data_IF_574967680477
#
_entry.id   IF_574967680477
#
_cell.length_a   1.000
_cell.length_b   1.000
_cell.length_c   1.000
_cell.angle_alpha   90.00
_cell.angle_beta   90.00
_cell.angle_gamma   90.00
#
_symmetry.space_group_name_H-M   'P 1'
#
loop_
_entity.id
_entity.type
_entity.pdbx_description
1 polymer ?
#
# COMPACT_ATOMS: atom_id res chain seq x y z
N UNK A 1 -6.88 -11.13 -2.32
CA UNK A 1 -6.78 -12.53 -1.69
C UNK A 1 -7.09 -12.12 0.15
N UNK A 2 -8.01 -12.66 1.01
CA UNK A 2 -7.69 -12.36 2.08
C UNK A 2 -7.45 -13.28 3.06
N UNK A 3 -6.67 -12.76 4.35
CA UNK A 3 -6.05 -13.31 5.43
C UNK A 3 -6.30 -13.13 6.76
N UNK A 4 -6.67 -14.44 7.29
CA UNK A 4 -7.63 -14.25 8.61
C UNK A 4 -6.11 -14.71 9.81
N UNK A 5 -6.04 -13.69 10.45
CA UNK A 5 -5.50 -14.01 11.82
C UNK A 5 -6.25 -14.43 13.13
N UNK A 6 -5.89 -15.34 13.53
CA UNK A 6 -6.34 -15.54 14.85
C UNK A 6 -5.95 -15.51 16.73
N UNK A 7 -6.10 -14.64 17.49
CA UNK A 7 -5.72 -14.72 18.92
C UNK A 7 -5.70 -16.17 19.42
N UNK A 8 -4.67 -16.45 19.55
CA UNK A 8 -4.07 -18.09 20.20
C UNK A 8 -4.32 -17.66 21.51
N UNK A 9 -4.23 -18.64 22.50
CA UNK A 9 -5.06 -19.08 24.11
C UNK A 9 -5.55 -18.47 24.56
N UNK A 10 -6.60 -17.91 24.25
CA UNK A 10 -7.83 -17.82 24.63
C UNK A 10 -8.36 -17.94 25.98
N UNK A 11 -7.98 -19.41 25.85
CA UNK A 11 -8.91 -19.85 27.43
C UNK A 11 -7.81 -19.49 28.43
N UNK A 12 -6.42 -19.56 28.22
CA UNK A 12 -6.01 -18.96 28.92
C UNK A 12 -6.35 -17.87 29.87
N UNK A 13 -6.43 -16.89 28.56
CA UNK A 13 -6.45 -15.69 29.05
C UNK A 13 -7.87 -15.15 29.65
N UNK A 14 -8.88 -16.30 29.51
CA UNK A 14 -10.26 -16.69 29.84
C UNK A 14 -10.15 -16.83 31.78
N UNK A 15 -9.20 -17.67 31.83
CA UNK A 15 -9.37 -18.16 33.09
C UNK A 15 -8.54 -17.29 34.22
N UNK A 16 -7.24 -16.33 33.37
CA UNK A 16 -6.73 -15.37 34.33
C UNK A 16 -7.70 -13.86 34.62
N UNK A 17 -8.21 -13.96 33.42
CA UNK A 17 -9.28 -12.32 33.29
C UNK A 17 -10.24 -12.59 34.35
N UNK A 18 -10.57 -13.80 34.68
CA UNK A 18 -11.85 -14.62 35.25
C UNK A 18 -12.36 -13.47 36.11
N UNK A 19 -13.88 -12.62 36.67
CA UNK A 19 -14.24 -11.97 37.49
C UNK A 19 -13.43 -10.44 37.07
N UNK A 20 -13.15 -9.95 36.26
CA UNK A 20 -13.04 -9.26 35.48
C UNK A 20 -14.04 -8.69 34.44
N UNK A 21 -14.69 -7.82 34.94
CA UNK A 21 -15.85 -7.01 33.81
C UNK A 21 -15.11 -6.60 32.41
N UNK A 22 -15.85 -7.53 31.43
CA UNK A 22 -15.28 -6.99 30.05
C UNK A 22 -13.31 -7.42 29.32
N UNK A 23 -13.39 -8.05 30.86
CA UNK A 23 -11.64 -8.27 30.89
C UNK A 23 -11.27 -8.73 29.36
N UNK A 24 -11.86 -10.13 28.78
CA UNK A 24 -11.42 -10.52 27.49
C UNK A 24 -11.54 -9.90 26.55
N UNK A 25 -12.81 -9.21 26.47
CA UNK A 25 -12.92 -8.19 25.27
C UNK A 25 -12.19 -6.89 24.89
N UNK A 26 -11.50 -6.18 26.24
CA UNK A 26 -10.68 -5.76 26.49
C UNK A 26 -9.08 -6.11 26.44
N UNK A 27 -8.70 -7.50 26.48
CA UNK A 27 -7.33 -7.96 25.99
C UNK A 27 -7.60 -8.35 24.40
N UNK A 28 -8.77 -8.60 24.07
CA UNK A 28 -8.77 -8.98 22.52
C UNK A 28 -8.61 -7.73 21.67
N UNK A 29 -9.49 -6.67 22.14
CA UNK A 29 -9.65 -5.51 21.53
C UNK A 29 -8.34 -4.91 21.51
N UNK A 30 -8.20 -4.79 22.58
CA UNK A 30 -6.06 -4.13 22.73
C UNK A 30 -4.82 -4.52 21.71
N UNK A 31 -4.98 -5.79 22.13
CA UNK A 31 -4.30 -6.85 21.19
C UNK A 31 -4.18 -6.84 19.94
N UNK A 32 -5.60 -6.31 18.83
CA UNK A 32 -6.10 -6.77 17.58
C UNK A 32 -5.28 -5.32 17.08
N UNK A 33 -6.37 -4.30 18.17
CA UNK A 33 -5.48 -3.05 17.51
C UNK A 33 -3.93 -2.76 17.64
N UNK A 34 -3.25 -3.05 18.31
CA UNK A 34 -2.11 -3.09 18.23
C UNK A 34 -1.33 -3.82 17.45
N UNK A 35 -1.13 -4.62 17.27
CA UNK A 35 -0.85 -6.24 16.28
C UNK A 35 -1.22 -5.27 14.54
N UNK A 36 -2.15 -4.57 14.50
CA UNK A 36 -2.82 -3.68 13.20
C UNK A 36 -1.52 -2.75 13.41
N UNK A 37 -1.61 -2.10 14.00
CA UNK A 37 -0.58 -0.31 14.12
C UNK A 37 0.63 -1.20 13.46
N UNK A 38 1.37 -2.50 14.07
CA UNK A 38 2.69 -2.87 14.11
C UNK A 38 2.82 -3.22 12.51
N UNK A 39 2.00 -4.38 12.29
CA UNK A 39 1.65 -5.02 10.99
C UNK A 39 1.47 -4.00 9.96
N UNK A 40 0.63 -2.41 9.71
CA UNK A 40 0.64 -1.72 9.02
C UNK A 40 2.44 -1.02 8.86
N UNK A 41 2.96 -0.84 9.77
CA UNK A 41 4.65 -0.73 10.04
C UNK A 41 5.38 -1.22 9.12
N UNK A 42 4.68 -2.63 9.45
CA UNK A 42 5.93 -3.72 8.82
C UNK A 42 6.12 -3.65 7.37
N UNK A 43 4.19 -3.85 7.06
CA UNK A 43 4.08 -3.52 5.74
C UNK A 43 4.62 -2.65 4.67
N UNK A 44 4.83 -1.26 5.58
CA UNK A 44 5.01 -0.52 4.67
C UNK A 44 6.23 -0.36 4.84
N UNK A 45 7.09 -0.50 5.61
CA UNK A 45 8.64 -1.10 5.45
C UNK A 45 8.98 -1.83 4.16
N UNK A 46 8.55 -3.26 4.34
CA UNK A 46 8.41 -4.53 3.18
C UNK A 46 8.40 -3.74 1.89
N UNK A 47 7.58 -2.90 1.67
CA UNK A 47 6.87 -2.56 0.42
C UNK A 47 7.81 -1.56 -0.21
N UNK A 48 8.32 -0.72 0.79
CA UNK A 48 9.62 0.39 0.31
C UNK A 48 11.03 -0.21 0.61
N UNK A 49 11.41 -1.66 1.00
CA UNK A 49 12.38 -2.40 0.47
C UNK A 49 12.68 -3.31 -0.78
N UNK A 50 11.38 -3.51 -1.23
CA UNK A 50 11.34 -4.64 -2.24
C UNK A 50 10.93 -3.34 -3.74
N UNK A 51 9.86 -1.96 -3.88
CA UNK A 51 9.45 -1.12 -4.63
C UNK A 51 10.41 0.28 -4.29
N UNK A 52 10.83 1.05 -5.33
CA UNK A 52 11.20 2.33 -5.20
C UNK A 52 10.14 3.45 -4.83
N UNK A 53 9.02 3.21 -3.99
CA UNK A 53 8.02 3.57 -3.62
C UNK A 53 8.14 4.45 -2.36
N UNK A 54 7.74 6.02 -2.31
CA UNK A 54 7.67 6.68 -1.08
C UNK A 54 6.85 6.05 -0.58
N UNK A 55 7.70 6.04 1.18
CA UNK A 55 6.63 5.89 2.42
C UNK A 55 5.40 6.28 2.61
N UNK A 56 5.47 7.85 2.46
CA UNK A 56 4.08 7.55 2.74
C UNK A 56 2.84 7.99 1.22
N UNK A 57 3.60 6.97 0.53
CA UNK A 57 2.55 7.29 -0.44
C UNK A 57 1.81 5.44 -0.24
N UNK A 58 2.56 4.57 0.56
CA UNK A 58 2.00 3.29 0.99
C UNK A 58 1.44 3.79 2.21
N UNK A 59 1.73 4.42 2.72
CA UNK A 59 0.91 4.90 4.08
C UNK A 59 -0.89 5.22 4.22
N UNK A 60 -0.72 6.41 3.06
CA UNK A 60 -1.85 7.03 3.26
C UNK A 60 -2.98 6.01 2.62
N UNK A 61 -2.29 5.26 1.99
CA UNK A 61 -3.57 3.88 1.25
C UNK A 61 -4.18 2.77 2.12
N UNK A 62 -2.83 2.54 3.33
CA UNK A 62 -3.41 1.53 4.46
C UNK A 62 -4.61 1.71 5.38
N UNK A 63 -5.55 1.37 5.32
CA UNK A 63 -6.69 1.71 6.18
C UNK A 63 -6.92 0.26 7.06
N UNK A 64 -7.12 1.15 8.55
CA UNK A 64 -7.21 0.38 9.55
C UNK A 64 -8.86 0.62 9.97
N UNK A 65 -9.10 -0.84 10.05
CA UNK A 65 -10.54 -0.86 11.09
C UNK A 65 -10.30 -1.50 12.54
N UNK A 66 -10.52 -0.92 13.42
CA UNK A 66 -10.14 -1.23 14.52
C UNK A 66 -11.43 -2.18 15.20
N UNK A 67 -10.74 -2.81 16.05
CA UNK A 67 -11.45 -3.76 17.06
C UNK A 67 -12.06 -2.98 18.10
N UNK A 68 -13.21 -3.52 18.84
CA UNK A 68 -14.14 -2.77 19.61
C UNK A 68 -14.44 -4.00 20.68
N UNK A 69 -14.97 -3.30 21.62
CA UNK A 69 -15.60 -4.82 22.67
C UNK A 69 -16.93 -5.55 22.17
N UNK A 70 -17.61 -4.65 21.45
CA UNK A 70 -18.73 -5.43 20.78
C UNK A 70 -18.38 -6.33 19.00
N UNK A 71 -16.93 -6.11 18.80
CA UNK A 71 -16.63 -6.46 17.60
C UNK A 71 -14.86 -6.46 17.79
N UNK A 72 -14.48 -8.31 17.91
CA UNK A 72 -13.23 -8.29 18.61
C UNK A 72 -12.53 -8.73 17.35
N UNK A 73 -13.05 -8.24 16.15
CA UNK A 73 -11.92 -8.34 14.93
C UNK A 73 -11.84 -7.15 14.62
N UNK A 74 -10.68 -6.84 13.90
CA UNK A 74 -9.85 -5.91 13.15
C UNK A 74 -9.34 -6.25 12.03
N UNK A 75 -9.18 -4.95 10.77
CA UNK A 75 -8.94 -5.55 9.36
C UNK A 75 -8.16 -4.55 9.06
N UNK A 76 -6.87 -4.82 7.59
CA UNK A 76 -6.04 -3.57 7.29
C UNK A 76 -6.39 -4.11 5.93
N UNK A 77 -6.65 -2.98 5.14
CA UNK A 77 -6.97 -3.03 3.80
C UNK A 77 -5.93 -2.01 3.06
N UNK A 78 -6.13 -2.07 2.26
CA UNK A 78 -5.55 -1.10 0.16
C UNK A 78 -6.11 -1.46 -0.71
N UNK A 79 -6.68 0.53 -1.14
CA UNK A 79 -7.03 0.06 -2.40
C UNK A 79 -7.00 1.36 -3.21
N UNK A 80 -6.46 1.30 -4.69
CA UNK A 80 -5.30 1.81 -4.88
C UNK A 80 -5.31 1.73 -6.71
N UNK A 81 -5.40 2.82 -7.36
CA UNK A 81 -5.31 2.92 -8.67
C UNK A 81 -3.85 2.25 -9.32
N UNK A 82 -3.65 2.20 -10.61
CA UNK A 82 -2.45 1.82 -10.88
C UNK A 82 -1.24 2.76 -10.88
N UNK A 83 -0.38 2.55 -10.51
CA UNK A 83 0.43 3.92 -10.13
C UNK A 83 1.32 4.96 -11.14
N UNK A 84 1.28 6.06 -11.37
CA UNK A 84 2.25 6.78 -12.09
C UNK A 84 4.04 6.62 -12.16
N UNK A 85 4.05 6.28 -13.65
CA UNK A 85 5.36 5.71 -13.30
C UNK A 85 6.78 6.68 -13.42
N UNK A 86 6.17 8.28 -13.25
CA UNK A 86 7.05 9.33 -12.82
C UNK A 86 7.19 8.91 -11.00
N UNK A 87 6.58 8.17 -10.55
CA UNK A 87 6.71 7.92 -8.98
C UNK A 87 7.59 7.49 -8.57
N UNK A 88 8.41 6.59 -9.71
CA UNK A 88 9.26 5.09 -9.77
C UNK A 88 10.58 6.19 -10.33
N UNK A 89 10.20 7.00 -11.28
CA UNK A 89 11.44 7.85 -11.89
C UNK A 89 12.75 7.60 -11.17
N UNK A 90 13.97 7.43 -11.52
CA UNK A 90 15.04 7.84 -11.21
C UNK A 90 16.03 8.63 -11.99
N UNK A 91 16.06 8.89 -12.94
CA UNK A 91 16.99 10.05 -13.58
C UNK A 91 16.51 9.91 -15.42
N UNK A 92 17.13 11.45 -15.85
CA UNK A 92 16.27 11.41 -16.75
C UNK A 92 18.06 11.62 -17.69
N UNK A 93 18.60 11.13 -19.00
CA UNK A 93 19.39 11.68 -19.70
C UNK A 93 18.79 11.74 -21.17
N UNK A 94 19.66 12.12 -22.28
CA UNK A 94 19.24 11.92 -23.37
C UNK A 94 18.71 10.50 -24.22
N UNK A 95 19.64 9.42 -23.14
CA UNK A 95 18.84 8.08 -23.82
C UNK A 95 17.42 7.65 -23.29
N UNK A 96 17.06 8.32 -22.44
CA UNK A 96 15.35 8.09 -21.85
C UNK A 96 15.76 8.62 -20.41
N UNK A 97 14.43 8.02 -20.27
CA UNK A 97 13.91 8.28 -19.06
C UNK A 97 14.06 6.60 -17.76
N UNK A 98 15.05 6.84 -17.25
CA UNK A 98 15.10 5.70 -16.29
C UNK A 98 14.42 5.88 -15.06
N UNK A 99 13.34 4.75 -15.00
CA UNK A 99 12.77 4.16 -13.80
C UNK A 99 13.63 2.92 -13.34
N UNK A 100 13.10 2.74 -11.99
CA UNK A 100 13.25 1.52 -11.08
C UNK A 100 11.55 0.92 -10.52
N UNK A 101 11.01 0.24 -10.60
CA UNK A 101 9.77 -0.39 -9.91
C UNK A 101 10.04 -1.33 -9.26
N UNK A 102 10.55 -2.02 -9.76
CA UNK A 102 11.34 -2.95 -8.70
C UNK A 102 12.63 -3.19 -8.49
N UNK A 103 13.05 -3.74 -6.95
CA UNK A 103 14.25 -3.09 -6.83
C UNK A 103 15.23 -4.55 -6.88
N UNK A 104 15.01 -5.55 -6.87
CA UNK A 104 15.25 -6.54 -8.01
C UNK A 104 15.71 -6.92 -9.09
N UNK A 105 15.00 -5.65 -9.47
CA UNK A 105 15.01 -6.12 -11.40
C UNK A 105 16.07 -4.76 -11.51
N UNK A 106 16.91 -4.33 -10.99
CA UNK A 106 17.28 -2.60 -11.03
C UNK A 106 16.56 -1.89 -11.86
N UNK A 107 17.27 -0.40 -12.20
CA UNK A 107 16.42 0.71 -12.26
C UNK A 107 16.65 0.41 -14.58
N UNK A 108 16.04 0.69 -15.15
CA UNK A 108 15.62 0.42 -16.39
C UNK A 108 15.33 1.58 -17.42
N UNK A 109 15.94 1.46 -18.61
CA UNK A 109 15.78 2.92 -19.54
C UNK A 109 14.24 2.45 -20.23
N UNK A 110 13.12 2.96 -19.95
CA UNK A 110 11.60 3.18 -20.13
C UNK A 110 11.69 3.01 -21.39
N UNK A 111 11.08 1.94 -22.15
CA UNK A 111 10.50 1.90 -23.39
C UNK A 111 9.17 2.17 -23.92
N UNK A 112 8.18 2.65 -23.16
CA UNK A 112 6.90 3.13 -23.30
C UNK A 112 5.96 1.35 -23.35
N UNK A 113 4.31 1.60 -23.68
CA UNK A 113 3.64 0.93 -24.15
C UNK A 113 3.86 0.99 -25.52
N UNK A 114 3.97 -0.79 -26.35
CA UNK A 114 4.06 -1.31 -27.29
C UNK A 114 2.91 -0.50 -28.46
N UNK A 115 1.67 -0.14 -27.50
CA UNK A 115 0.67 0.32 -28.35
C UNK A 115 0.89 1.51 -29.26
N UNK A 116 1.68 2.54 -28.05
CA UNK A 116 1.57 4.01 -28.01
C UNK A 116 3.00 4.11 -28.84
N UNK A 117 3.03 5.09 -29.55
CA UNK A 117 3.98 5.68 -30.96
C UNK A 117 4.83 6.56 -29.93
N UNK A 118 6.28 6.69 -30.09
CA UNK A 118 7.32 7.39 -29.98
C UNK A 118 8.06 6.52 -28.63
N UNK A 119 9.31 7.23 -27.89
CA UNK A 119 9.96 7.40 -27.03
C UNK A 119 8.64 8.24 -25.99
N UNK A 120 8.75 7.50 -24.40
CA UNK A 120 8.25 8.37 -23.42
C UNK A 120 8.77 9.56 -23.00
N UNK A 121 7.85 10.56 -22.88
CA UNK A 121 8.61 12.07 -22.02
C UNK A 121 7.67 12.63 -21.06
N UNK A 122 8.69 13.33 -20.35
CA UNK A 122 8.30 14.39 -19.28
C UNK A 122 7.09 15.56 -19.71
N UNK A 123 5.98 15.38 -19.03
CA UNK A 123 5.42 16.56 -19.34
C UNK A 123 4.64 17.03 -17.94
N UNK A 124 4.47 18.42 -18.13
CA UNK A 124 3.43 18.78 -17.05
C UNK A 124 2.33 19.36 -17.93
N UNK A 125 1.00 18.69 -17.18
CA UNK A 125 -0.63 19.35 -17.71
C UNK A 125 -0.65 20.71 -16.65
N UNK A 126 -1.85 21.17 -17.98
CA UNK A 126 -2.30 22.74 -17.38
C UNK A 126 -2.93 22.87 -15.83
N UNK A 127 -3.27 21.71 -15.20
CA UNK A 127 -3.63 21.74 -13.50
C UNK A 127 -2.46 21.11 -13.06
N UNK A 128 -0.99 21.47 -13.60
CA UNK A 128 0.47 21.16 -12.72
C UNK A 128 0.51 19.83 -12.38
N UNK A 129 -0.51 18.78 -12.75
CA UNK A 129 -0.05 16.93 -12.36
C UNK A 129 1.20 16.91 -13.75
N UNK A 130 2.10 16.65 -13.15
CA UNK A 130 3.74 15.93 -13.81
C UNK A 130 3.64 14.40 -13.65
N UNK A 131 3.85 13.76 -15.00
CA UNK A 131 4.10 12.14 -15.45
C UNK A 131 4.58 11.90 -16.66
N UNK A 132 5.11 10.90 -16.67
CA UNK A 132 5.41 10.26 -17.69
C UNK A 132 4.40 10.10 -19.20
N UNK A 133 4.59 10.48 -20.10
CA UNK A 133 3.47 10.47 -20.99
C UNK A 133 4.24 9.72 -22.06
N UNK A 134 3.44 8.80 -23.06
CA UNK A 134 3.78 8.64 -24.45
C UNK A 134 2.57 9.02 -25.28
N UNK A 135 3.03 9.16 -26.43
CA UNK A 135 1.61 9.76 -27.70
C UNK A 135 0.43 8.13 -27.68
N UNK A 136 -0.30 7.93 -27.83
CA UNK A 136 -1.42 7.28 -27.96
C UNK A 136 -2.27 7.28 -29.35
N UNK A 137 -2.05 6.06 -30.04
CA UNK A 137 -3.05 6.26 -31.12
C UNK A 137 -4.27 6.10 -31.11
N UNK A 138 -4.66 7.04 -30.16
CA UNK A 138 -6.80 7.27 -30.10
C UNK A 138 -6.91 8.02 -31.09
N UNK A 139 -8.24 8.28 -31.97
CA UNK A 139 -8.87 8.55 -32.99
C UNK A 139 -8.16 10.15 -32.54
N UNK A 140 -7.40 10.75 -34.00
CA UNK A 140 -6.71 11.83 -33.97
C UNK A 140 -7.79 13.10 -34.31
N UNK A 141 -8.84 13.90 -33.32
CA UNK A 141 -9.34 14.88 -33.43
C UNK A 141 -8.82 16.20 -34.63
N UNK A 142 -9.23 16.76 -35.28
CA UNK A 142 -8.71 17.62 -35.72
C UNK A 142 -8.82 18.98 -34.32
N UNK A 143 -7.92 19.74 -34.29
CA UNK A 143 -8.25 20.77 -33.42
C UNK A 143 -9.27 21.98 -34.30
N UNK A 144 -10.35 22.26 -33.06
CA UNK A 144 -11.47 23.28 -33.84
C UNK A 144 -11.15 24.71 -33.56
N UNK A 145 -9.73 24.82 -33.02
CA UNK A 145 -10.03 26.02 -32.38
C UNK A 145 -8.51 26.34 -32.14
N UNK A 146 -7.75 27.71 -31.91
CA UNK A 146 -6.58 27.93 -31.29
C UNK A 146 -5.37 28.19 -32.21
N UNK A 147 -3.78 28.33 -31.89
CA UNK A 147 -3.01 28.18 -32.64
C UNK A 147 -2.16 26.79 -33.66
N UNK A 148 -3.00 25.89 -33.15
CA UNK A 148 -3.31 24.73 -34.10
C UNK A 148 -4.45 24.11 -34.87
N UNK A 149 -5.31 25.34 -34.93
CA UNK A 149 -6.78 24.98 -35.55
C UNK A 149 -6.14 24.12 -37.17
N UNK A 150 -7.05 23.13 -37.10
CA UNK A 150 -6.87 22.20 -38.37
C UNK A 150 -5.92 20.58 -38.28
N UNK A 151 -4.60 21.46 -37.10
CA UNK A 151 -4.15 19.98 -36.82
C UNK A 151 -4.77 18.74 -36.53
N UNK A 152 -4.29 17.80 -36.36
CA UNK A 152 -4.58 16.97 -35.97
C UNK A 152 -3.89 16.76 -34.76
N UNK A 153 -4.13 16.34 -33.36
CA UNK A 153 -4.17 16.21 -31.86
C UNK A 153 -3.57 15.02 -31.87
N UNK A 154 -2.26 15.47 -31.03
CA UNK A 154 -1.58 13.66 -31.08
C UNK A 154 -1.80 13.55 -29.79
N UNK A 155 -2.99 12.59 -29.13
CA UNK A 155 -3.23 12.29 -27.57
C UNK A 155 -2.11 11.82 -27.01
N UNK A 156 -2.11 11.94 -25.76
CA UNK A 156 -1.15 12.04 -24.54
C UNK A 156 -1.47 10.76 -23.58
N UNK A 157 -1.20 9.80 -23.13
CA UNK A 157 -1.71 8.79 -22.27
C UNK A 157 -0.46 8.87 -20.97
N UNK A 158 -0.74 8.79 -19.91
CA UNK A 158 0.18 8.38 -19.01
C UNK A 158 0.23 7.22 -18.67
N UNK A 159 1.52 6.80 -18.61
CA UNK A 159 2.35 5.50 -18.50
C UNK A 159 2.16 5.49 -16.75
N UNK A 160 1.83 4.11 -16.54
CA UNK A 160 1.17 3.08 -15.05
C UNK A 160 2.21 2.53 -15.30
N UNK A 161 2.18 2.23 -13.86
CA UNK A 161 2.99 0.96 -13.19
C UNK A 161 2.29 0.22 -12.18
N UNK A 162 2.46 -0.94 -11.46
CA UNK A 162 1.48 -1.69 -10.58
C UNK A 162 0.49 -0.69 -9.33
N UNK A 163 -0.20 -0.98 -9.01
CA UNK A 163 -0.47 -0.44 -7.91
C UNK A 163 -0.02 -0.26 -7.17
N UNK A 164 -0.21 0.29 -5.56
CA UNK A 164 0.26 -0.08 -4.31
C UNK A 164 -0.83 -1.16 -3.71
N UNK A 165 -1.89 -1.78 -3.80
CA UNK A 165 -3.02 -2.66 -3.61
C UNK A 165 -1.87 -4.23 -4.06
N UNK A 166 -1.39 -3.73 -5.50
CA UNK A 166 -0.81 -4.98 -6.30
C UNK A 166 0.36 -4.99 -5.50
N UNK A 167 1.05 -4.61 -5.17
CA UNK A 167 2.24 -4.31 -4.37
C UNK A 167 1.90 -4.84 -3.05
N UNK A 168 1.26 -4.75 -2.07
CA UNK A 168 0.77 -4.50 -1.05
C UNK A 168 0.39 -6.67 -0.38
N UNK A 169 -0.34 -6.53 -1.70
CA UNK A 169 -0.74 -7.78 -1.95
C UNK A 169 0.44 -9.01 -2.95
N UNK A 170 1.63 -8.45 -2.69
CA UNK A 170 2.81 -9.60 -3.34
C UNK A 170 3.03 -10.60 -2.83
N UNK A 171 3.24 -11.89 -2.68
CA UNK A 171 3.38 -13.20 -2.40
C UNK A 171 4.26 -12.48 -1.10
N UNK A 172 5.64 -12.30 -1.01
CA UNK A 172 6.98 -11.66 -0.67
C UNK A 172 5.75 -10.92 0.68
N UNK A 173 5.33 -9.89 0.12
CA UNK A 173 4.82 -8.69 1.30
C UNK A 173 3.87 -9.41 2.53
N UNK A 174 2.71 -10.50 1.65
CA UNK A 174 1.52 -10.93 2.25
C UNK A 174 2.21 -11.92 3.13
N UNK A 175 2.67 -12.51 3.11
CA UNK A 175 3.03 -13.59 3.89
C UNK A 175 4.09 -13.38 4.88
N UNK A 176 5.40 -11.95 4.73
CA UNK A 176 5.76 -11.39 5.88
C UNK A 176 5.11 -10.71 6.71
N UNK A 177 3.80 -9.94 6.25
CA UNK A 177 3.16 -9.55 7.02
C UNK A 177 2.06 -10.42 7.66
N UNK A 178 1.89 -11.65 7.45
CA UNK A 178 1.37 -12.45 8.00
C UNK A 178 1.16 -13.47 9.11
N UNK A 179 3.16 -13.36 9.03
CA UNK A 179 4.29 -13.81 9.67
C UNK A 179 4.47 -12.85 10.97
N UNK A 180 5.06 -11.45 11.16
CA UNK A 180 4.76 -10.56 11.87
C UNK A 180 3.39 -10.48 12.65
N UNK A 181 2.42 -10.70 12.00
CA UNK A 181 0.64 -10.76 12.13
C UNK A 181 0.54 -11.34 13.51
N UNK A 182 1.01 -12.90 13.21
CA UNK A 182 0.70 -13.88 14.36
C UNK A 182 1.58 -13.58 15.37
N UNK A 183 3.29 -13.25 15.04
CA UNK A 183 4.00 -13.18 16.03
C UNK A 183 4.15 -11.67 17.34
N UNK A 184 3.33 -11.06 16.31
CA UNK A 184 2.51 -9.73 17.45
C UNK A 184 1.18 -10.28 18.12
N UNK A 185 0.19 -10.45 17.66
CA UNK A 185 -0.93 -10.91 18.60
C UNK A 185 -0.65 -11.82 19.37
N UNK A 186 1.07 -12.88 19.85
CA UNK A 186 0.60 -13.54 20.45
C UNK A 186 1.48 -13.11 21.82
N UNK A 187 2.63 -12.18 21.21
CA UNK A 187 3.54 -11.73 22.21
C UNK A 187 2.69 -10.11 23.10
N UNK A 188 1.63 -9.76 22.24
CA UNK A 188 0.86 -8.21 22.85
C UNK A 188 0.00 -9.05 23.71
N UNK A 189 -0.94 -10.42 23.05
CA UNK A 189 -2.35 -10.80 23.98
C UNK A 189 -1.45 -11.21 25.44
N UNK A 190 -0.16 -11.54 25.77
CA UNK A 190 0.31 -11.73 27.00
C UNK A 190 0.65 -10.50 27.98
N UNK A 191 0.63 -9.44 27.04
CA UNK A 191 1.04 -8.17 27.34
C UNK A 191 -0.45 -7.60 28.11
N UNK A 192 -1.19 -7.34 27.04
CA UNK A 192 -2.36 -7.08 27.72
C UNK A 192 -3.24 -7.86 28.94
N UNK A 193 -3.20 -8.93 28.67
CA UNK A 193 -3.40 -9.87 29.88
C UNK A 193 -3.18 -9.25 30.84
N UNK A 194 -1.51 -9.52 31.30
CA UNK A 194 -0.76 -9.08 32.26
C UNK A 194 -1.15 -7.01 33.07
N UNK A 195 -1.22 -6.56 31.73
CA UNK A 195 -1.48 -4.79 32.11
C UNK A 195 -3.03 -4.78 32.68
N UNK A 196 -4.17 -5.86 32.21
CA UNK A 196 -5.39 -5.76 32.88
C UNK A 196 -5.23 -6.35 33.88
N UNK A 197 -4.84 -7.69 34.32
CA UNK A 197 -4.22 -8.06 35.68
C UNK A 197 -4.25 -7.27 37.15
N UNK A 198 -2.60 -6.59 36.64
CA UNK A 198 -1.64 -5.54 37.39
C UNK A 198 -2.99 -3.90 36.94
N UNK A 199 -4.16 -3.27 36.17
CA UNK A 199 -4.82 -2.57 36.76
C UNK A 199 -5.79 -2.49 37.64
N UNK A 200 -6.36 -4.03 38.00
CA UNK A 200 -7.20 -4.63 38.88
C UNK A 200 -7.40 -4.84 40.22
N UNK A 201 -5.72 -5.85 40.27
CA UNK A 201 -5.41 -5.79 41.48
C UNK A 201 -4.71 -4.48 42.28
N UNK A 202 -5.34 -4.33 43.21
CA UNK A 202 -4.78 -3.05 43.58
C UNK A 202 -4.44 -3.96 45.29
#
# INVERSE_FOLDING_TARGET
MEHFLEVKNLEVAEAMLRGIPNGIERAVAGTVNKALGKVKTEMKAKVTSEYNIKKMEVEKLLVLQKANFSTLRGSISAKSHRTPLIKFMTSRSENGITVEVNKSEMSKILRGNPKYYGKPFLATMLNGHKGIFQRSDTKRRKMTSGKNEGKKQVPIAQLYSLSISEMLGSETVSEYAIEKGQDYLEQIMAKEVDRILKGYVK
#
